data_IF_621167459758
#
_entry.id   IF_621167459758
#
_cell.length_a   1.000
_cell.length_b   1.000
_cell.length_c   1.000
_cell.angle_alpha   90.00
_cell.angle_beta   90.00
_cell.angle_gamma   90.00
#
_symmetry.space_group_name_H-M   'P 1'
#
loop_
_entity.id
_entity.type
_entity.pdbx_description
1 polymer ?
#
# COMPACT_ATOMS: atom_id res chain seq x y z
N UNK A 1 -7.80 4.30 2.70
CA UNK A 1 -7.17 3.52 3.83
C UNK A 1 -7.43 4.38 5.19
N UNK A 2 -8.58 4.98 5.10
CA UNK A 2 -9.06 5.76 6.23
C UNK A 2 -10.54 5.20 6.76
N UNK A 3 -10.80 4.10 5.78
CA UNK A 3 -11.96 3.61 6.24
C UNK A 3 -11.39 2.38 7.63
N UNK A 4 -12.17 2.33 8.96
CA UNK A 4 -12.24 1.32 9.76
C UNK A 4 -11.89 0.22 9.61
N UNK A 5 -13.06 -0.34 8.29
CA UNK A 5 -13.14 -1.41 7.50
C UNK A 5 -12.23 -2.00 6.63
N UNK A 6 -11.26 -3.10 6.26
CA UNK A 6 -10.51 -3.20 5.23
C UNK A 6 -10.75 -4.72 4.95
N UNK A 7 -12.15 -5.17 4.91
CA UNK A 7 -12.63 -6.48 4.15
C UNK A 7 -12.31 -6.52 2.76
N UNK A 8 -12.14 -5.39 1.81
CA UNK A 8 -12.11 -5.13 0.11
C UNK A 8 -10.46 -6.01 0.62
N UNK A 9 -9.51 -6.00 1.59
CA UNK A 9 -8.09 -6.66 1.10
C UNK A 9 -8.49 -8.33 0.87
N UNK A 10 -9.70 -9.07 1.13
CA UNK A 10 -10.05 -9.99 1.08
C UNK A 10 -9.73 -11.24 0.08
N UNK A 11 -8.94 -11.87 -0.19
CA UNK A 11 -8.65 -12.65 -1.88
C UNK A 11 -8.19 -11.88 -2.77
N UNK A 12 -7.29 -10.42 -2.26
CA UNK A 12 -6.97 -9.72 -3.42
C UNK A 12 -5.52 -10.29 -3.62
N UNK A 13 -5.22 -10.35 -4.94
CA UNK A 13 -3.63 -11.10 -5.14
C UNK A 13 -3.11 -9.15 -5.56
N UNK A 14 -3.60 -7.81 -6.13
CA UNK A 14 -2.81 -7.55 -6.52
C UNK A 14 -4.10 -5.95 -6.11
N UNK A 15 -3.34 -4.69 -5.03
CA UNK A 15 -3.87 -3.66 -5.18
C UNK A 15 -3.56 -2.40 -6.20
N UNK A 16 -3.76 -1.52 -6.73
CA UNK A 16 -3.20 -0.74 -7.28
C UNK A 16 -3.54 1.31 -6.04
N UNK A 17 -2.50 1.67 -6.40
CA UNK A 17 -2.90 2.70 -5.25
C UNK A 17 -2.05 3.67 -6.29
N UNK A 18 -3.07 4.74 -6.58
CA UNK A 18 -3.29 6.02 -7.63
C UNK A 18 -2.43 6.85 -7.36
N UNK A 19 -2.04 7.30 -5.80
CA UNK A 19 -1.32 8.46 -5.69
C UNK A 19 -1.03 7.81 -4.11
N UNK A 20 1.19 7.87 -4.13
CA UNK A 20 1.33 7.80 -2.11
C UNK A 20 1.89 9.41 -2.38
N UNK A 21 1.49 9.64 -1.35
CA UNK A 21 2.41 11.43 -1.12
C UNK A 21 2.76 11.32 0.09
N UNK A 22 3.82 11.33 0.17
CA UNK A 22 4.85 11.29 1.96
C UNK A 22 4.79 12.40 2.45
N UNK A 23 4.52 13.72 1.66
CA UNK A 23 4.31 15.26 2.28
C UNK A 23 3.46 15.23 3.31
N UNK A 24 3.35 15.01 4.49
CA UNK A 24 1.77 14.78 5.30
C UNK A 24 1.33 13.41 5.84
N UNK A 25 1.67 12.44 5.05
CA UNK A 25 0.80 11.33 5.34
C UNK A 25 2.12 10.26 5.92
N UNK A 26 2.74 10.05 7.03
CA UNK A 26 3.24 9.04 6.91
C UNK A 26 2.50 7.67 7.59
N UNK A 27 1.29 8.34 8.06
CA UNK A 27 0.00 7.45 8.65
C UNK A 27 -0.03 6.26 7.32
N UNK A 28 0.20 6.60 6.15
CA UNK A 28 -0.63 5.95 4.69
C UNK A 28 1.12 4.84 4.61
N UNK A 29 2.16 5.17 4.85
CA UNK A 29 3.04 4.50 4.87
C UNK A 29 3.09 3.54 5.90
N UNK A 30 2.84 3.52 7.19
CA UNK A 30 2.56 2.79 8.46
C UNK A 30 1.78 1.72 8.32
N UNK A 31 0.52 2.15 7.69
CA UNK A 31 -0.84 1.66 6.98
C UNK A 31 -0.24 0.33 6.28
N UNK A 32 1.07 0.76 5.11
CA UNK A 32 1.04 -0.04 3.95
C UNK A 32 2.28 -1.40 4.73
N UNK A 33 2.98 -1.06 5.18
CA UNK A 33 3.49 -1.62 6.05
C UNK A 33 3.68 -3.21 6.43
N UNK A 34 2.65 -3.32 7.07
CA UNK A 34 2.14 -4.55 7.20
C UNK A 34 1.48 -5.84 6.28
N UNK A 35 1.04 -4.65 5.42
CA UNK A 35 0.58 -5.05 3.86
C UNK A 35 1.69 -5.88 3.27
N UNK A 36 2.62 -5.00 3.25
CA UNK A 36 3.98 -5.43 1.92
C UNK A 36 4.47 -6.47 2.87
N UNK A 37 4.94 -6.38 4.42
CA UNK A 37 5.61 -7.26 4.96
C UNK A 37 5.18 -8.51 5.74
N UNK A 38 4.00 -8.30 5.91
CA UNK A 38 3.61 -9.74 7.09
C UNK A 38 2.59 -10.78 6.69
N UNK A 39 3.19 -12.06 6.62
CA UNK A 39 2.15 -13.16 5.63
C UNK A 39 1.10 -13.05 6.17
N UNK A 40 0.53 -12.85 7.06
CA UNK A 40 -1.19 -12.65 7.03
C UNK A 40 -1.75 -11.34 7.41
N UNK A 41 -3.29 -10.80 7.02
CA UNK A 41 -3.74 -10.03 7.49
C UNK A 41 -4.73 -10.44 8.08
N UNK A 42 -5.23 -9.07 9.13
CA UNK A 42 -6.14 -8.61 10.42
C UNK A 42 -7.29 -8.01 8.86
N UNK A 43 -8.32 -8.92 9.29
CA UNK A 43 -10.01 -8.28 8.28
C UNK A 43 -10.57 -7.88 9.24
N UNK A 44 -10.84 -6.58 9.33
CA UNK A 44 -12.50 -6.17 9.69
C UNK A 44 -13.27 -5.99 8.50
N UNK A 45 -14.65 -6.59 8.79
CA UNK A 45 -15.71 -6.36 7.33
C UNK A 45 -16.79 -5.42 8.47
N UNK A 46 -17.42 -4.79 7.98
CA UNK A 46 -18.54 -3.95 8.18
C UNK A 46 -19.72 -4.60 9.10
N UNK A 47 -19.91 -4.86 9.90
CA UNK A 47 -20.67 -5.65 11.10
C UNK A 47 -20.32 -7.36 11.26
N UNK A 48 -18.79 -7.78 10.63
CA UNK A 48 -18.34 -8.59 11.04
C UNK A 48 -17.71 -8.76 12.32
N UNK A 49 -17.31 -10.23 12.43
CA UNK A 49 -15.77 -10.67 13.47
C UNK A 49 -14.52 -10.04 12.44
N UNK A 50 -14.04 -9.53 13.43
CA UNK A 50 -12.87 -9.50 12.88
C UNK A 50 -11.75 -10.70 13.07
N UNK A 51 -11.20 -11.17 11.36
CA UNK A 51 -10.80 -12.77 11.62
C UNK A 51 -9.37 -12.74 10.99
N UNK A 52 -8.07 -13.10 10.63
CA UNK A 52 -7.00 -13.40 10.08
C UNK A 52 -7.06 -14.16 9.06
N UNK A 53 -6.47 -13.49 7.62
CA UNK A 53 -6.54 -14.17 6.35
C UNK A 53 -4.71 -14.47 6.31
N UNK A 54 -4.34 -15.19 5.32
CA UNK A 54 -3.09 -15.60 4.31
C UNK A 54 -2.67 -14.11 3.71
N UNK A 55 -2.07 -13.62 3.84
CA UNK A 55 -1.45 -12.28 2.80
C UNK A 55 -0.48 -12.60 1.60
N UNK A 56 -1.82 -12.43 0.52
CA UNK A 56 -1.39 -12.84 -0.34
C UNK A 56 -1.43 -11.56 -1.94
N UNK A 57 -1.53 -10.01 -1.20
CA UNK A 57 -1.64 -9.23 -1.51
C UNK A 57 -0.35 -8.45 -2.05
N UNK A 58 -0.07 -7.86 -3.78
CA UNK A 58 1.21 -7.36 -3.98
C UNK A 58 0.38 -6.05 -4.38
N UNK A 59 1.36 -4.96 -4.19
CA UNK A 59 0.99 -3.26 -4.18
C UNK A 59 1.76 -3.09 -5.39
N UNK A 60 0.64 -2.17 -6.82
CA UNK A 60 1.85 -1.43 -7.38
C UNK A 60 0.85 0.50 -7.02
N UNK A 61 2.14 1.11 -6.60
CA UNK A 61 1.82 2.35 -6.38
C UNK A 61 2.66 3.40 -7.60
N UNK A 62 1.44 4.31 -8.08
CA UNK A 62 1.91 5.90 -8.29
C UNK A 62 2.16 6.69 -7.74
N UNK A 63 3.14 7.66 -8.21
CA UNK A 63 2.90 9.39 -7.65
C UNK A 63 3.31 9.83 -8.83
N UNK A 64 3.24 11.64 -8.91
CA UNK A 64 3.91 12.18 -8.99
C UNK A 64 5.21 13.29 -8.77
N UNK A 65 5.44 12.65 -6.82
CA UNK A 65 6.53 13.31 -6.64
C UNK A 65 7.86 12.19 -6.56
N UNK A 66 8.90 12.99 -6.39
CA UNK A 66 10.19 12.07 -6.28
C UNK A 66 10.46 11.67 -4.75
N UNK A 67 9.82 12.79 -3.84
CA UNK A 67 10.06 12.52 -2.22
C UNK A 67 9.23 11.19 -1.72
N UNK A 68 7.86 10.61 -2.53
CA UNK A 68 6.63 10.04 -2.34
C UNK A 68 7.56 8.99 -1.33
N UNK A 69 8.20 8.37 -1.13
CA UNK A 69 8.57 7.31 -0.56
C UNK A 69 9.97 7.21 0.27
N UNK A 70 9.75 7.54 1.44
CA UNK A 70 11.23 7.08 2.51
C UNK A 70 11.74 5.82 2.50
N UNK A 71 12.77 5.61 1.21
CA UNK A 71 13.66 4.64 1.27
C UNK A 71 14.87 4.44 2.40
N UNK A 72 15.11 3.78 3.54
CA UNK A 72 16.10 2.84 4.33
C UNK A 72 16.79 2.28 3.13
N UNK A 73 18.90 2.50 3.53
CA UNK A 73 19.46 2.14 2.77
C UNK A 73 18.99 0.61 3.27
N UNK A 74 19.04 -0.25 1.77
CA UNK A 74 19.18 -1.89 1.76
C UNK A 74 17.40 -2.04 2.03
N UNK A 75 16.36 -1.22 1.58
CA UNK A 75 15.25 -1.59 1.86
C UNK A 75 14.84 -2.67 0.79
N UNK A 76 14.15 -3.75 0.69
CA UNK A 76 13.84 -4.59 -0.10
C UNK A 76 12.70 -4.82 -0.57
N UNK A 77 11.43 -4.11 -0.52
CA UNK A 77 9.86 -4.09 -0.16
C UNK A 77 9.39 -3.69 -1.01
N UNK A 78 10.52 -2.46 -2.00
CA UNK A 78 10.33 -1.42 -3.33
C UNK A 78 11.07 -1.65 -4.16
N UNK A 79 10.43 -1.99 -5.47
CA UNK A 79 11.35 -1.76 -6.79
C UNK A 79 10.32 -0.53 -7.08
N UNK A 80 11.37 0.47 -7.37
CA UNK A 80 10.82 1.98 -7.80
C UNK A 80 11.22 2.56 -9.24
N UNK A 81 10.20 2.77 -10.31
CA UNK A 81 10.79 3.02 -11.55
C UNK A 81 10.29 4.63 -11.56
N UNK A 82 11.06 5.41 -12.14
CA UNK A 82 10.86 6.55 -12.41
C UNK A 82 10.94 6.98 -13.96
N UNK A 83 9.50 8.03 -14.68
CA UNK A 83 9.68 7.68 -15.72
C UNK A 83 10.14 9.74 -15.94
N UNK A 84 11.02 10.13 -17.21
CA UNK A 84 10.70 11.91 -17.39
C UNK A 84 10.05 12.15 -18.11
N UNK A 85 8.94 11.08 -18.53
CA UNK A 85 8.05 11.42 -19.64
C UNK A 85 6.70 12.39 -18.94
N UNK A 86 6.95 13.23 -20.10
CA UNK A 86 5.69 14.27 -19.73
C UNK A 86 4.22 13.61 -20.24
N UNK A 87 3.06 14.00 -19.86
CA UNK A 87 1.64 13.47 -19.96
C UNK A 87 1.47 14.14 -21.54
N UNK A 88 1.10 12.95 -22.11
CA UNK A 88 0.63 13.43 -23.71
C UNK A 88 -0.80 14.05 -23.55
N UNK A 89 -0.87 14.99 -24.40
CA UNK A 89 -2.39 15.56 -24.41
C UNK A 89 -3.40 14.73 -25.21
#
# INVERSE_FOLDING_TARGET
LHAKWNGWQKGIQLAVIEEIMTVGRLDVMNRLKPVITDDTLRIEEKYGCAYTIENRMNLICFTNHSDALKLENGDRRWFVVSSPAVPKD
#
